data_IF_296817608792
#
_entry.id   IF_296817608792
#
_cell.length_a   1.000
_cell.length_b   1.000
_cell.length_c   1.000
_cell.angle_alpha   90.00
_cell.angle_beta   90.00
_cell.angle_gamma   90.00
#
_symmetry.space_group_name_H-M   'P 1'
#
loop_
_entity.id
_entity.type
_entity.pdbx_description
1 polymer ?
#
# COMPACT_ATOMS: atom_id res chain seq x y z
N UNK A 1 -60.06 33.26 58.95
CA UNK A 1 -60.07 33.99 57.90
C UNK A 1 -59.58 33.35 56.38
N UNK A 2 -60.50 32.55 55.72
CA UNK A 2 -59.90 32.24 54.85
C UNK A 2 -60.17 32.88 53.81
N UNK A 3 -59.24 33.09 52.90
CA UNK A 3 -58.80 33.88 51.51
C UNK A 3 -59.02 32.79 50.05
N UNK A 4 -60.04 33.04 49.68
CA UNK A 4 -60.08 31.83 48.62
C UNK A 4 -59.56 32.77 47.28
N UNK A 5 -58.31 32.09 46.58
CA UNK A 5 -58.08 32.77 45.54
C UNK A 5 -58.75 32.34 44.18
N UNK A 6 -59.17 32.59 43.03
CA UNK A 6 -59.73 32.25 42.07
C UNK A 6 -58.57 32.18 40.89
N UNK A 7 -58.21 31.07 40.57
CA UNK A 7 -57.15 31.17 39.30
C UNK A 7 -57.93 31.31 37.83
N UNK A 8 -58.38 32.01 36.79
CA UNK A 8 -58.67 32.46 35.68
C UNK A 8 -57.84 32.03 34.71
N UNK A 9 -57.85 30.74 34.26
CA UNK A 9 -56.82 29.82 33.05
C UNK A 9 -57.04 30.40 31.56
N UNK A 10 -56.34 30.97 30.89
CA UNK A 10 -56.91 31.82 29.72
C UNK A 10 -56.53 31.10 28.90
N UNK A 11 -56.97 30.30 27.87
CA UNK A 11 -56.83 29.31 27.16
C UNK A 11 -56.00 30.44 25.81
N UNK A 12 -54.96 30.35 25.26
CA UNK A 12 -54.52 30.96 24.08
C UNK A 12 -54.81 29.73 22.79
N UNK A 13 -55.61 30.07 22.47
CA UNK A 13 -55.76 29.51 20.66
C UNK A 13 -54.70 29.31 19.53
N UNK A 14 -53.51 29.24 19.84
CA UNK A 14 -52.39 28.97 18.55
C UNK A 14 -53.20 28.22 17.23
N UNK A 15 -53.35 28.88 16.43
CA UNK A 15 -53.77 28.16 15.03
C UNK A 15 -52.55 27.96 14.07
N UNK A 16 -52.47 27.19 13.86
CA UNK A 16 -51.19 26.66 13.28
C UNK A 16 -51.72 26.54 12.02
N UNK A 17 -50.99 26.89 11.16
CA UNK A 17 -51.14 27.48 9.71
C UNK A 17 -49.96 26.08 8.82
N UNK A 18 -50.86 25.28 8.15
CA UNK A 18 -49.73 23.97 7.61
C UNK A 18 -49.75 24.83 6.39
N UNK A 19 -48.07 25.53 5.98
CA UNK A 19 -47.86 25.80 4.89
C UNK A 19 -47.65 24.20 4.25
N UNK A 20 -48.24 23.83 3.08
CA UNK A 20 -47.78 22.69 2.58
C UNK A 20 -46.97 23.26 1.35
N UNK A 21 -45.44 23.42 1.86
CA UNK A 21 -44.49 23.26 0.66
C UNK A 21 -44.10 21.91 -0.48
N UNK A 22 -44.40 22.25 -1.25
CA UNK A 22 -44.87 20.66 -2.16
C UNK A 22 -43.10 21.09 -2.95
N UNK A 23 -41.87 20.72 -2.25
CA UNK A 23 -40.55 20.47 -2.87
C UNK A 23 -40.04 18.99 -3.58
N UNK A 24 -40.51 19.07 -4.72
CA UNK A 24 -40.81 18.07 -5.79
C UNK A 24 -38.65 17.73 -5.31
N UNK A 25 -38.44 16.93 -4.50
CA UNK A 25 -37.10 16.47 -4.70
C UNK A 25 -37.06 15.68 -5.89
N UNK A 26 -36.52 16.21 -6.77
CA UNK A 26 -35.27 15.48 -8.02
C UNK A 26 -34.68 14.20 -7.18
N UNK A 27 -34.71 12.92 -7.02
CA UNK A 27 -34.32 12.15 -6.64
C UNK A 27 -33.29 11.83 -8.01
N UNK A 28 -32.36 12.45 -8.09
CA UNK A 28 -30.87 11.80 -9.16
C UNK A 28 -30.71 10.58 -8.53
N UNK A 29 -31.56 9.24 -9.28
CA UNK A 29 -30.66 7.91 -9.19
C UNK A 29 -29.11 8.14 -9.74
N UNK A 30 -28.27 8.07 -8.56
CA UNK A 30 -27.14 7.66 -8.80
C UNK A 30 -26.83 6.56 -10.18
N UNK A 31 -26.38 7.19 -11.42
CA UNK A 31 -25.99 6.47 -12.54
C UNK A 31 -25.14 5.23 -12.00
N UNK A 32 -24.89 4.51 -11.82
CA UNK A 32 -24.23 3.18 -11.49
C UNK A 32 -23.83 2.95 -12.93
N UNK A 33 -22.38 3.42 -13.33
CA UNK A 33 -21.58 3.02 -14.41
C UNK A 33 -21.02 1.53 -14.40
N UNK A 34 -20.68 1.21 -15.49
CA UNK A 34 -20.92 -0.45 -15.12
C UNK A 34 -19.37 -0.97 -14.26
N UNK A 35 -20.55 -1.67 -13.51
CA UNK A 35 -19.75 -2.40 -12.21
C UNK A 35 -19.07 -3.07 -12.72
N UNK A 36 -17.69 -3.23 -13.18
CA UNK A 36 -16.53 -4.12 -13.33
C UNK A 36 -16.76 -5.10 -12.38
N UNK A 37 -16.80 -6.38 -12.88
CA UNK A 37 -17.19 -7.59 -11.59
C UNK A 37 -15.70 -7.34 -11.37
N UNK A 38 -15.39 -6.89 -10.13
CA UNK A 38 -13.88 -6.95 -9.48
C UNK A 38 -13.72 -8.50 -8.96
N UNK A 39 -13.07 -9.26 -9.76
CA UNK A 39 -12.93 -10.84 -9.63
C UNK A 39 -11.99 -10.78 -8.34
N UNK A 40 -12.74 -10.55 -7.41
CA UNK A 40 -12.19 -10.77 -6.10
C UNK A 40 -11.13 -12.27 -5.74
N UNK A 41 -10.25 -11.71 -6.29
CA UNK A 41 -8.85 -13.30 -5.88
C UNK A 41 -8.57 -13.33 -4.22
N UNK A 42 -9.30 -14.60 -4.09
CA UNK A 42 -9.46 -14.69 -1.82
C UNK A 42 -8.62 -15.90 -2.15
N UNK A 43 -8.20 -16.70 -0.98
CA UNK A 43 -7.82 -17.76 -0.29
C UNK A 43 -8.05 -18.09 1.18
N UNK A 44 -9.53 -18.29 1.61
CA UNK A 44 -9.25 -18.52 3.07
C UNK A 44 -9.02 -19.64 3.71
N UNK A 45 -9.34 -20.70 2.68
CA UNK A 45 -8.91 -22.32 2.86
C UNK A 45 -7.35 -22.63 2.72
N UNK A 46 -6.91 -21.97 2.32
CA UNK A 46 -4.84 -22.44 1.41
C UNK A 46 -4.51 -22.09 3.40
N UNK A 47 -3.39 -22.87 2.80
CA UNK A 47 -2.54 -23.44 3.58
C UNK A 47 -2.12 -22.06 4.57
N UNK A 48 -1.59 -21.95 5.76
CA UNK A 48 -1.52 -20.82 6.48
C UNK A 48 -0.09 -21.26 7.12
N UNK A 49 0.74 -19.98 7.46
CA UNK A 49 2.41 -20.39 7.27
C UNK A 49 2.46 -19.20 7.78
N UNK A 50 3.62 -19.69 8.61
CA UNK A 50 4.75 -18.23 9.43
C UNK A 50 5.38 -17.74 8.68
N UNK A 51 5.23 -16.13 8.56
CA UNK A 51 6.52 -15.30 7.73
C UNK A 51 7.54 -15.34 8.72
N UNK A 52 9.01 -15.82 8.66
CA UNK A 52 9.82 -15.71 9.34
C UNK A 52 10.71 -14.21 8.84
N UNK A 53 10.74 -14.02 7.74
CA UNK A 53 11.14 -12.53 7.10
C UNK A 53 10.97 -12.35 5.78
N UNK A 54 10.77 -11.36 5.49
CA UNK A 54 10.50 -10.32 3.80
C UNK A 54 11.82 -10.62 3.54
N UNK A 55 12.21 -11.03 2.31
CA UNK A 55 13.47 -10.80 1.70
C UNK A 55 13.80 -9.57 0.50
N UNK A 56 12.27 -9.06 -0.03
CA UNK A 56 12.10 -7.91 -1.23
C UNK A 56 10.89 -8.22 -1.13
N UNK A 57 10.79 -7.22 -2.09
CA UNK A 57 9.33 -6.93 -2.95
C UNK A 57 7.87 -8.75 -2.68
N UNK A 58 8.98 -8.89 -3.45
CA UNK A 58 7.98 -10.71 -4.00
C UNK A 58 8.64 -11.77 -3.69
N UNK A 59 9.34 -11.99 -2.73
CA UNK A 59 10.00 -13.04 -1.71
C UNK A 59 10.35 -13.26 -0.64
N UNK A 60 9.43 -14.53 0.15
CA UNK A 60 9.48 -14.52 1.48
C UNK A 60 10.30 -15.67 2.04
N UNK A 61 10.50 -15.47 3.08
CA UNK A 61 10.90 -16.90 4.11
C UNK A 61 10.17 -17.00 4.83
N UNK A 62 9.43 -18.28 5.06
CA UNK A 62 8.30 -18.76 5.75
C UNK A 62 8.97 -20.29 6.74
N UNK A 63 7.71 -20.47 7.57
CA UNK A 63 8.17 -22.14 8.06
C UNK A 63 7.88 -23.11 7.07
N UNK A 64 7.73 -23.21 5.94
CA UNK A 64 8.03 -24.02 4.83
C UNK A 64 8.94 -23.89 3.86
N UNK A 65 9.50 -22.70 4.55
CA UNK A 65 10.93 -22.67 2.91
C UNK A 65 10.58 -21.04 2.30
N UNK A 66 11.61 -20.69 1.49
CA UNK A 66 11.78 -19.88 0.62
C UNK A 66 10.72 -19.99 -0.35
N UNK A 67 9.73 -18.99 -0.56
CA UNK A 67 8.42 -18.56 -1.46
C UNK A 67 8.63 -17.70 -1.84
N UNK A 68 8.89 -17.35 -3.71
CA UNK A 68 8.95 -16.93 -4.63
C UNK A 68 6.92 -16.27 -5.06
N UNK A 69 6.70 -15.53 -5.13
CA UNK A 69 5.12 -15.12 -5.37
C UNK A 69 5.40 -15.38 -6.67
N UNK A 70 3.78 -15.82 -7.23
CA UNK A 70 3.68 -16.31 -8.70
C UNK A 70 3.65 -15.12 -9.26
N UNK A 71 2.37 -14.30 -9.11
CA UNK A 71 1.90 -13.88 -9.67
C UNK A 71 2.17 -12.03 -10.21
N UNK A 72 3.13 -11.66 -9.23
CA UNK A 72 4.26 -10.31 -9.89
C UNK A 72 5.60 -10.46 -9.72
N UNK A 73 6.04 -9.40 -10.51
CA UNK A 73 7.43 -9.04 -10.51
C UNK A 73 7.71 -7.44 -10.15
N UNK A 74 8.51 -7.91 -8.86
CA UNK A 74 9.11 -6.40 -8.16
C UNK A 74 10.23 -5.97 -8.76
N UNK A 75 10.58 -4.31 -8.89
CA UNK A 75 12.00 -4.06 -8.78
C UNK A 75 13.19 -4.97 -8.09
N UNK A 76 14.05 -4.94 -8.37
CA UNK A 76 15.35 -5.56 -8.16
C UNK A 76 16.27 -4.62 -7.34
N UNK A 77 17.23 -5.05 -6.14
CA UNK A 77 17.83 -4.26 -4.89
C UNK A 77 18.46 -3.21 -6.37
N UNK A 78 18.58 -2.08 -6.06
CA UNK A 78 19.41 -1.04 -6.39
C UNK A 78 18.28 -0.37 -7.95
N UNK A 79 17.49 -1.01 -7.67
CA UNK A 79 16.50 -0.09 -9.08
C UNK A 79 15.34 0.58 -8.15
N UNK A 80 14.97 1.45 -9.02
CA UNK A 80 13.37 2.77 -7.99
C UNK A 80 12.59 1.58 -8.08
N UNK A 81 11.86 2.23 -6.87
CA UNK A 81 10.70 1.81 -6.13
C UNK A 81 11.10 -0.04 -5.36
N UNK A 82 12.28 -0.28 -5.61
CA UNK A 82 12.97 -1.49 -4.59
C UNK A 82 12.33 -1.50 -2.91
N UNK A 83 12.66 -0.42 -2.61
CA UNK A 83 12.15 -0.24 -0.68
C UNK A 83 11.03 -0.48 -0.49
N UNK A 84 9.98 0.91 -1.25
CA UNK A 84 8.62 0.50 -1.08
C UNK A 84 7.53 -0.63 -1.55
N UNK A 85 8.63 -1.49 -2.46
CA UNK A 85 8.07 -2.75 -2.89
C UNK A 85 8.14 -3.76 -2.03
N UNK A 86 9.10 -4.05 -1.07
CA UNK A 86 9.63 -4.61 0.14
C UNK A 86 8.91 -4.45 1.14
N UNK A 87 8.48 -2.82 1.39
CA UNK A 87 8.20 -2.45 2.55
C UNK A 87 6.42 -2.36 2.24
N UNK A 88 5.80 -2.76 1.01
CA UNK A 88 4.75 -2.96 0.64
C UNK A 88 4.33 -4.75 1.04
N UNK A 89 5.28 -5.48 0.72
CA UNK A 89 5.63 -6.70 1.31
C UNK A 89 5.32 -7.06 2.75
N UNK A 90 6.23 -6.53 3.26
CA UNK A 90 6.20 -6.71 4.84
C UNK A 90 5.10 -6.15 5.47
N UNK A 91 4.57 -5.00 5.49
CA UNK A 91 3.22 -4.50 6.03
C UNK A 91 2.29 -5.73 5.28
N UNK A 92 1.91 -5.85 4.27
CA UNK A 92 1.07 -6.85 3.99
C UNK A 92 1.14 -8.56 4.30
N UNK A 93 1.94 -9.04 4.43
CA UNK A 93 2.38 -10.44 4.55
C UNK A 93 2.60 -10.26 6.27
N UNK A 94 2.61 -9.61 7.37
CA UNK A 94 2.88 -9.84 8.57
C UNK A 94 3.63 -10.46 8.98
N UNK A 95 2.57 -11.41 10.36
CA UNK A 95 3.40 -12.89 10.62
C UNK A 95 3.24 -13.77 10.14
N UNK A 96 1.83 -14.07 9.08
CA UNK A 96 1.27 -15.34 9.12
C UNK A 96 0.73 -15.05 7.50
N UNK A 97 0.99 -15.79 6.52
CA UNK A 97 0.20 -16.00 5.00
C UNK A 97 -0.64 -17.43 4.63
N UNK A 98 -1.30 -17.01 3.74
CA UNK A 98 -1.93 -18.25 3.43
C UNK A 98 -1.34 -18.90 1.50
N UNK A 99 -0.93 -19.80 1.10
CA UNK A 99 0.19 -19.94 -0.09
C UNK A 99 -1.22 -20.79 -0.90
N UNK A 100 -1.34 -20.42 -2.22
CA UNK A 100 -2.32 -21.32 -3.30
C UNK A 100 -0.78 -21.66 -4.24
N UNK A 101 -0.87 -22.88 -4.53
CA UNK A 101 0.54 -23.61 -5.81
C UNK A 101 -0.52 -23.05 -7.40
N UNK A 102 0.29 -22.33 -8.30
CA UNK A 102 0.45 -22.36 -9.20
C UNK A 102 0.71 -23.20 -10.32
N UNK A 103 0.23 -23.44 -11.35
CA UNK A 103 0.77 -24.00 -12.64
C UNK A 103 2.42 -24.61 -12.51
N UNK A 104 3.05 -24.31 -12.06
CA UNK A 104 4.31 -24.27 -11.73
C UNK A 104 4.53 -24.10 -10.04
N UNK A 105 5.38 -25.63 -9.69
CA UNK A 105 5.98 -25.27 -7.88
C UNK A 105 6.88 -24.97 -7.74
N UNK A 106 7.74 -24.45 -8.98
CA UNK A 106 9.25 -23.94 -8.75
C UNK A 106 9.67 -23.40 -9.57
N UNK A 107 10.66 -21.88 -9.60
CA UNK A 107 11.35 -21.23 -10.33
C UNK A 107 12.79 -22.08 -10.95
N UNK A 108 13.50 -21.79 -12.08
CA UNK A 108 14.20 -21.71 -12.34
C UNK A 108 15.81 -22.17 -10.99
N UNK A 109 15.68 -21.68 -9.86
CA UNK A 109 16.27 -21.39 -8.61
C UNK A 109 15.53 -22.51 -7.88
N UNK A 110 15.06 -23.04 -8.23
CA UNK A 110 14.66 -23.84 -7.17
C UNK A 110 13.60 -23.37 -5.90
N UNK A 111 13.59 -22.39 -6.00
CA UNK A 111 12.18 -21.68 -5.16
C UNK A 111 11.23 -21.98 -5.16
N UNK A 112 10.07 -22.03 -4.28
CA UNK A 112 8.74 -22.56 -4.61
C UNK A 112 8.16 -21.11 -5.04
N UNK A 113 7.18 -21.57 -5.77
CA UNK A 113 6.62 -20.30 -6.59
C UNK A 113 5.18 -20.78 -5.63
N UNK A 114 4.39 -19.93 -5.36
CA UNK A 114 3.04 -19.88 -4.71
C UNK A 114 2.18 -18.60 -5.01
N UNK A 115 1.39 -18.28 -5.35
CA UNK A 115 0.36 -16.88 -4.90
C UNK A 115 -0.05 -16.62 -3.46
N UNK A 116 0.43 -15.46 -2.73
CA UNK A 116 0.34 -15.43 -1.35
C UNK A 116 -0.20 -14.09 -1.00
N UNK A 117 -1.42 -14.96 0.15
CA UNK A 117 -2.39 -14.07 0.75
C UNK A 117 -2.62 -13.78 2.03
N UNK A 118 -2.74 -12.59 2.39
CA UNK A 118 -2.67 -12.45 3.94
C UNK A 118 -3.41 -13.38 4.75
N UNK A 119 -3.42 -13.29 6.43
CA UNK A 119 -4.14 -14.38 6.89
C UNK A 119 -5.59 -14.40 6.87
N UNK A 120 -6.24 -13.08 6.31
CA UNK A 120 -7.47 -13.20 6.66
C UNK A 120 -8.01 -13.75 4.74
N UNK A 121 -7.15 -14.32 3.99
CA UNK A 121 -7.24 -14.22 2.76
C UNK A 121 -7.31 -13.57 1.56
N UNK A 122 -7.05 -12.28 1.55
CA UNK A 122 -6.91 -11.39 0.81
C UNK A 122 -5.80 -11.33 -0.08
N UNK A 123 -5.50 -11.48 -1.56
CA UNK A 123 -4.79 -11.62 -2.13
C UNK A 123 -3.20 -10.49 -2.13
N UNK A 124 -2.30 -10.84 -1.78
CA UNK A 124 -0.79 -9.95 -1.80
C UNK A 124 -0.49 -9.17 -3.35
N UNK A 125 -0.55 -10.32 -4.01
CA UNK A 125 -0.07 -10.26 -5.96
C UNK A 125 -1.41 -9.36 -5.98
N UNK A 126 -2.59 -9.03 -5.76
CA UNK A 126 -3.63 -8.38 -6.64
C UNK A 126 -3.06 -6.68 -5.58
N UNK A 127 -3.02 -6.51 -3.97
CA UNK A 127 -2.61 -5.23 -3.51
C UNK A 127 -1.18 -4.60 -3.90
N UNK A 128 -0.13 -5.87 -4.32
CA UNK A 128 1.04 -5.14 -4.66
C UNK A 128 1.19 -4.34 -6.54
N UNK A 129 0.11 -5.36 -7.38
CA UNK A 129 0.12 -4.62 -8.23
C UNK A 129 -1.01 -3.29 -8.32
N UNK A 130 -1.78 -3.69 -7.77
CA UNK A 130 -3.06 -2.40 -7.82
C UNK A 130 -2.10 -1.33 -6.91
N UNK A 131 -1.51 -1.44 -6.02
CA UNK A 131 -0.95 -0.44 -5.33
C UNK A 131 0.37 0.20 -5.92
N UNK A 132 0.64 -0.39 -7.37
CA UNK A 132 1.73 0.24 -7.96
C UNK A 132 3.07 -0.55 -7.69
N UNK A 133 3.44 -0.95 -6.62
CA UNK A 133 4.51 -1.88 -6.58
C UNK A 133 4.75 -2.91 -7.00
N UNK A 134 4.54 -3.93 -8.11
CA UNK A 134 4.52 -5.03 -8.85
C UNK A 134 4.31 -4.75 -10.20
N UNK A 135 4.72 -4.98 -10.98
CA UNK A 135 4.41 -5.83 -12.26
C UNK A 135 3.26 -6.98 -11.94
N UNK A 136 2.49 -7.36 -13.20
CA UNK A 136 1.74 -8.42 -13.09
C UNK A 136 3.18 -9.54 -14.13
N UNK A 137 2.88 -10.59 -13.51
CA UNK A 137 4.05 -11.31 -14.24
C UNK A 137 2.63 -12.31 -15.51
N UNK A 138 3.22 -12.10 -16.69
CA UNK A 138 2.37 -12.20 -17.91
C UNK A 138 2.73 -13.83 -18.85
N UNK A 139 3.19 -14.38 -18.37
CA UNK A 139 3.82 -15.94 -18.91
C UNK A 139 2.87 -16.99 -18.54
N UNK A 140 2.10 -17.24 -17.26
CA UNK A 140 1.76 -17.56 -17.23
C UNK A 140 1.01 -18.02 -15.65
N UNK A 141 -0.13 -18.83 -15.13
CA UNK A 141 -0.27 -18.47 -13.88
C UNK A 141 -2.13 -18.56 -13.99
N UNK A 142 -2.89 -19.34 -13.21
CA UNK A 142 -4.27 -18.97 -12.83
C UNK A 142 -5.18 -17.74 -12.98
N UNK A 143 -3.98 -16.62 -12.22
CA UNK A 143 -4.68 -15.59 -12.10
C UNK A 143 -3.96 -13.80 -12.82
N UNK A 144 -3.52 -14.68 -13.69
CA UNK A 144 -2.63 -13.88 -14.83
C UNK A 144 -3.28 -12.45 -15.35
N UNK A 145 -4.74 -13.27 -15.51
CA UNK A 145 -5.38 -12.32 -16.79
C UNK A 145 -6.28 -10.90 -15.78
N UNK A 146 -6.28 -10.92 -14.60
CA UNK A 146 -6.81 -10.30 -13.36
C UNK A 146 -5.97 -9.04 -13.16
N UNK A 147 -4.53 -9.88 -13.00
CA UNK A 147 -3.18 -8.61 -12.75
C UNK A 147 -2.55 -7.90 -13.79
N UNK A 148 -2.93 -8.81 -14.63
CA UNK A 148 -2.57 -7.49 -15.67
C UNK A 148 -3.41 -6.23 -15.75
N UNK A 149 -4.92 -6.68 -15.66
CA UNK A 149 -6.12 -6.10 -15.95
C UNK A 149 -5.61 -4.94 -15.33
N UNK A 150 -4.96 -5.24 -13.68
CA UNK A 150 -4.67 -4.42 -12.70
C UNK A 150 -3.79 -3.54 -12.65
N UNK A 151 -2.47 -4.11 -13.08
CA UNK A 151 -1.35 -3.53 -13.75
C UNK A 151 -1.40 -2.41 -14.89
N UNK A 152 -2.68 -2.83 -15.76
CA UNK A 152 -3.48 -1.56 -16.53
C UNK A 152 -3.51 -0.14 -15.72
N UNK A 153 -4.80 -0.53 -14.93
CA UNK A 153 -5.56 0.14 -14.19
C UNK A 153 -4.52 0.83 -12.96
N UNK A 154 -3.51 0.33 -12.20
CA UNK A 154 -2.16 1.03 -11.56
C UNK A 154 -1.72 2.42 -12.42
N UNK A 155 -1.39 1.40 -13.52
CA UNK A 155 -0.19 2.75 -14.67
C UNK A 155 -1.40 3.91 -15.27
N UNK A 156 -2.78 3.71 -15.63
CA UNK A 156 -3.51 4.99 -15.76
C UNK A 156 -3.90 5.75 -14.52
N UNK A 157 -3.82 5.02 -13.66
CA UNK A 157 -4.12 6.02 -12.25
C UNK A 157 -2.83 6.61 -11.50
N UNK A 158 -1.61 6.24 -12.20
CA UNK A 158 -0.27 6.62 -11.73
C UNK A 158 -0.01 6.47 -10.52
N UNK A 159 -0.64 4.78 -10.02
CA UNK A 159 -0.48 4.37 -8.64
C UNK A 159 0.80 4.04 -8.15
N UNK A 160 1.05 4.35 -6.61
CA UNK A 160 2.71 3.83 -6.33
C UNK A 160 3.91 4.17 -6.89
N UNK A 161 4.92 3.49 -6.25
CA UNK A 161 6.35 3.94 -6.96
C UNK A 161 6.96 3.61 -8.66
N UNK A 162 6.37 2.51 -9.17
CA UNK A 162 6.00 2.18 -9.94
C UNK A 162 5.97 3.00 -11.10
N UNK A 163 4.85 3.80 -11.17
CA UNK A 163 4.00 4.65 -12.36
C UNK A 163 3.81 5.66 -12.11
N UNK A 164 4.27 6.49 -10.51
CA UNK A 164 4.41 8.08 -10.83
C UNK A 164 5.81 8.17 -11.31
N UNK A 165 5.60 9.65 -12.59
CA UNK A 165 6.45 10.06 -13.16
C UNK A 165 7.61 10.99 -11.77
N UNK A 166 8.89 10.55 -12.32
CA UNK A 166 9.84 11.13 -11.52
C UNK A 166 9.59 12.30 -10.83
N UNK A 167 9.16 13.35 -11.64
CA UNK A 167 8.80 14.76 -11.91
C UNK A 167 7.43 15.23 -10.49
N UNK A 168 6.22 14.09 -10.30
CA UNK A 168 5.38 13.74 -9.79
C UNK A 168 5.90 13.30 -8.05
N UNK A 169 6.69 12.12 -8.16
CA UNK A 169 7.29 11.93 -6.74
C UNK A 169 7.95 13.78 -6.48
N UNK A 170 6.94 14.19 -5.32
CA UNK A 170 7.01 15.56 -4.61
C UNK A 170 8.52 15.11 -4.01
N UNK A 171 9.38 16.03 -3.18
CA UNK A 171 10.36 15.76 -2.48
C UNK A 171 9.90 14.74 -1.54
N UNK A 172 10.33 13.63 -1.52
CA UNK A 172 9.99 12.43 -0.43
C UNK A 172 10.82 12.76 1.04
N UNK A 173 9.86 13.65 1.63
CA UNK A 173 9.70 14.07 2.81
C UNK A 173 10.90 13.46 3.91
N UNK A 174 12.12 13.36 3.85
CA UNK A 174 12.63 12.76 4.68
C UNK A 174 12.47 12.87 6.13
N UNK A 175 11.73 11.98 7.05
CA UNK A 175 11.38 12.14 8.41
C UNK A 175 12.56 12.27 9.13
N UNK A 176 13.42 13.69 9.30
CA UNK A 176 14.23 13.78 10.19
C UNK A 176 14.21 12.94 11.76
N UNK A 177 12.92 13.26 12.24
CA UNK A 177 12.76 12.04 13.59
C UNK A 177 13.41 10.74 13.75
N UNK A 178 13.08 10.09 12.87
CA UNK A 178 13.81 8.81 12.55
C UNK A 178 15.38 8.46 13.04
N UNK A 179 15.46 7.07 13.88
CA UNK A 179 17.09 7.47 14.59
C UNK A 179 17.92 7.46 13.64
N UNK A 180 19.38 7.53 14.23
CA UNK A 180 20.34 7.76 13.29
C UNK A 180 20.58 6.47 12.17
N UNK A 181 20.87 6.87 10.77
CA UNK A 181 21.05 6.54 9.58
C UNK A 181 22.72 6.50 9.48
N UNK A 182 22.93 4.97 9.42
CA UNK A 182 24.36 4.57 8.79
C UNK A 182 24.35 4.44 6.78
N UNK A 183 25.48 3.93 6.55
CA UNK A 183 25.73 3.79 5.16
C UNK A 183 24.92 2.50 4.58
N UNK A 184 24.51 1.38 5.68
CA UNK A 184 24.57 0.24 5.48
C UNK A 184 22.74 0.11 5.46
N UNK A 185 22.11 1.30 5.40
CA UNK A 185 20.89 1.58 5.34
C UNK A 185 20.41 2.05 4.23
N UNK A 186 21.22 2.68 3.17
CA UNK A 186 21.47 2.74 2.05
C UNK A 186 21.40 1.52 0.76
N UNK A 187 20.96 1.54 -0.15
CA UNK A 187 21.41 0.43 -1.21
C UNK A 187 22.22 1.18 -1.96
N UNK A 188 21.99 2.11 -2.20
CA UNK A 188 23.15 2.77 -3.51
C UNK A 188 23.46 4.34 -3.18
N UNK A 189 24.78 4.81 -3.38
CA UNK A 189 25.64 5.88 -3.47
C UNK A 189 24.53 7.18 -3.29
N UNK A 190 24.01 7.24 -4.43
CA UNK A 190 22.93 8.22 -4.76
C UNK A 190 21.37 8.43 -3.89
N UNK A 191 21.15 7.21 -3.46
CA UNK A 191 20.36 7.60 -2.37
C UNK A 191 21.04 7.59 -1.38
N UNK A 192 21.58 7.55 -0.54
CA UNK A 192 22.68 7.74 0.97
C UNK A 192 22.90 9.96 0.59
N UNK A 193 23.31 9.79 -0.68
CA UNK A 193 23.26 11.56 -1.39
C UNK A 193 22.62 12.43 -0.97
N UNK A 194 21.57 11.64 -1.34
CA UNK A 194 19.53 12.57 -1.32
C UNK A 194 19.49 12.67 0.18
N UNK A 195 19.88 11.63 1.02
CA UNK A 195 19.32 11.80 1.81
C UNK A 195 20.38 12.91 3.15
N UNK A 196 21.88 12.58 2.61
CA UNK A 196 22.44 13.50 3.24
C UNK A 196 21.86 15.41 2.82
N UNK A 197 21.91 15.08 1.64
CA UNK A 197 21.37 16.67 1.21
C UNK A 197 20.48 17.33 2.00
N UNK A 198 19.49 16.48 1.92
CA UNK A 198 18.21 16.20 2.94
C UNK A 198 17.97 16.65 4.32
N UNK A 199 19.29 16.22 4.55
CA UNK A 199 19.79 16.33 6.10
C UNK A 199 20.12 17.42 6.83
N UNK A 200 20.52 18.48 5.89
CA UNK A 200 21.37 19.41 5.90
C UNK A 200 23.14 19.29 5.26
N UNK A 201 23.44 18.27 4.66
CA UNK A 201 24.60 18.04 4.27
C UNK A 201 25.41 19.03 2.74
N UNK A 202 25.90 19.82 2.94
CA UNK A 202 27.63 19.41 3.55
C UNK A 202 27.52 19.90 5.03
N UNK A 203 26.75 21.13 4.96
CA UNK A 203 26.98 22.30 6.25
C UNK A 203 26.80 21.38 7.82
N UNK A 204 26.06 20.26 7.79
CA UNK A 204 25.36 19.38 8.98
C UNK A 204 25.51 18.11 8.21
N UNK A 205 26.08 17.04 8.78
CA UNK A 205 26.13 16.23 8.94
C UNK A 205 25.72 15.01 10.28
N UNK A 206 24.30 15.24 10.57
CA UNK A 206 23.58 14.82 11.94
C UNK A 206 23.67 12.56 11.67
N UNK A 207 24.08 12.22 10.62
CA UNK A 207 24.12 11.23 10.46
C UNK A 207 25.25 10.26 9.93
N UNK A 208 26.88 11.45 10.20
CA UNK A 208 27.68 10.91 9.98
C UNK A 208 27.82 10.06 8.68
N UNK A 209 27.41 10.10 7.41
CA UNK A 209 27.03 9.56 6.48
C UNK A 209 28.05 10.13 5.60
N UNK A 210 29.04 11.61 5.36
CA UNK A 210 30.21 11.86 4.96
C UNK A 210 31.49 11.93 6.09
N UNK A 211 32.15 10.61 5.79
CA UNK A 211 33.14 9.99 6.94
C UNK A 211 34.50 10.84 6.68
N UNK A 212 34.67 11.17 5.41
CA UNK A 212 35.58 12.33 4.86
C UNK A 212 35.40 13.63 4.81
N UNK A 213 34.71 14.42 5.15
CA UNK A 213 34.19 15.32 4.89
C UNK A 213 34.20 16.33 3.65
N UNK A 214 34.05 15.35 2.38
CA UNK A 214 34.52 15.75 0.97
C UNK A 214 33.10 16.31 0.60
N UNK A 215 31.82 15.91 0.91
CA UNK A 215 30.42 16.25 0.35
C UNK A 215 29.82 15.60 0.12
N UNK A 216 30.25 14.12 0.17
CA UNK A 216 30.20 12.62 -0.99
C UNK A 216 29.58 11.97 0.03
N UNK A 217 28.49 11.18 0.50
CA UNK A 217 28.13 10.54 1.26
C UNK A 217 28.42 9.36 0.96
N UNK A 218 28.34 8.30 1.69
CA UNK A 218 28.25 6.79 1.40
C UNK A 218 29.60 6.26 0.18
N UNK A 219 30.57 6.71 -0.04
CA UNK A 219 31.09 6.38 -0.97
C UNK A 219 31.56 5.29 -2.06
N UNK A 220 31.49 4.47 -0.04
CA UNK A 220 31.59 2.77 -0.46
C UNK A 220 30.47 1.94 -1.21
N UNK A 221 29.39 2.89 -1.25
CA UNK A 221 28.44 2.12 -2.22
C UNK A 221 28.51 2.16 -3.62
N UNK A 222 27.67 1.52 -3.90
CA UNK A 222 27.27 1.47 -5.73
C UNK A 222 26.63 2.37 -6.15
#
# INVERSE_FOLDING_TARGET
>A
MRVTIATTVFALLLAVACYSGNTSATSSKPTIGPEVPQTVISCMDCPLVDVNRVIDGDTIDTSVGRVRFYGVDTPERGDTCFSEATAATERLAGGQVRLEDGPRFTDSFDRRLAYVYDASGNSIDVQLVAGGYARAWTQDGQHRDVLIGLEQTARDGRAGCLWVAASDAGPQEFDQARPDRDCSDFITQTEAQKFYEASGGPAQDPHRLDGNEDGIACESLP
#
